data_IF_531393528609
#
_entry.id   IF_531393528609
#
_cell.length_a   1.000
_cell.length_b   1.000
_cell.length_c   1.000
_cell.angle_alpha   90.00
_cell.angle_beta   90.00
_cell.angle_gamma   90.00
#
_symmetry.space_group_name_H-M   'P 1'
#
loop_
_entity.id
_entity.type
_entity.pdbx_description
1 polymer ?
#
# COMPACT_ATOMS: atom_id res chain seq x y z
N UNK A 1 17.87 -19.91 1.76
CA UNK A 1 19.37 -19.33 1.90
C UNK A 1 20.07 -19.17 2.78
N UNK A 2 21.46 -19.32 3.52
CA UNK A 2 21.19 -18.36 4.64
C UNK A 2 21.78 -17.10 4.40
N UNK A 3 21.46 -16.58 4.92
CA UNK A 3 21.97 -15.14 5.36
C UNK A 3 22.78 -14.60 6.77
N UNK A 4 24.07 -13.52 6.53
CA UNK A 4 24.44 -13.71 8.06
C UNK A 4 24.97 -11.81 7.84
N UNK A 5 24.37 -11.46 8.89
CA UNK A 5 24.46 -9.58 9.36
C UNK A 5 24.98 -10.12 10.23
N UNK A 6 25.84 -8.89 10.59
CA UNK A 6 26.48 -8.34 11.72
C UNK A 6 25.86 -7.46 12.56
N UNK A 7 25.58 -8.09 13.72
CA UNK A 7 24.50 -7.42 14.87
C UNK A 7 25.26 -5.90 15.68
N UNK A 8 24.92 -4.89 16.25
CA UNK A 8 25.84 -4.31 17.30
C UNK A 8 25.26 -5.08 18.58
N UNK A 9 26.46 -4.86 19.92
CA UNK A 9 25.70 -5.68 21.05
C UNK A 9 24.47 -5.55 21.60
N UNK A 10 24.08 -4.00 21.58
CA UNK A 10 22.52 -4.01 22.35
C UNK A 10 21.30 -4.50 21.59
N UNK A 11 21.51 -4.83 20.56
CA UNK A 11 20.40 -5.05 19.51
C UNK A 11 20.38 -6.79 19.34
N UNK A 12 21.45 -6.99 19.68
CA UNK A 12 21.45 -8.78 20.22
C UNK A 12 21.01 -8.84 21.41
N UNK A 13 21.66 -8.48 22.31
CA UNK A 13 21.12 -8.06 23.78
C UNK A 13 19.44 -8.15 24.13
N UNK A 14 19.22 -7.22 22.96
CA UNK A 14 17.33 -7.28 23.02
C UNK A 14 16.92 -8.08 22.40
N UNK A 15 17.28 -8.77 21.20
CA UNK A 15 17.14 -10.30 20.60
C UNK A 15 17.58 -11.29 21.40
N UNK A 16 18.08 -11.44 22.24
CA UNK A 16 18.26 -12.98 23.44
C UNK A 16 17.43 -12.86 24.36
N UNK A 17 16.99 -11.69 24.50
CA UNK A 17 16.09 -11.38 26.05
C UNK A 17 14.35 -11.22 25.48
N UNK A 18 14.27 -10.66 24.02
CA UNK A 18 12.68 -11.34 23.56
C UNK A 18 12.45 -12.73 23.47
N UNK A 19 13.88 -13.26 22.53
CA UNK A 19 13.75 -14.31 22.75
C UNK A 19 13.14 -15.43 23.75
N UNK A 20 14.09 -15.21 24.87
CA UNK A 20 13.64 -15.81 26.11
C UNK A 20 12.59 -15.31 26.47
N UNK A 21 11.78 -13.87 26.59
CA UNK A 21 10.50 -13.89 27.20
C UNK A 21 9.32 -14.14 26.10
N UNK A 22 9.51 -14.70 24.97
CA UNK A 22 8.50 -15.81 23.91
C UNK A 22 8.55 -16.99 23.64
N UNK A 23 9.64 -17.80 24.93
CA UNK A 23 9.59 -19.02 24.07
C UNK A 23 10.35 -19.36 23.41
N UNK A 24 10.82 -18.78 22.05
CA UNK A 24 11.00 -18.96 20.74
C UNK A 24 12.65 -18.63 20.33
N UNK A 25 13.32 -19.06 19.29
CA UNK A 25 14.37 -19.41 19.05
C UNK A 25 14.74 -17.45 18.01
N UNK A 26 16.03 -17.34 18.63
CA UNK A 26 16.58 -16.23 17.52
C UNK A 26 15.98 -16.01 16.33
N UNK A 27 15.67 -16.96 15.23
CA UNK A 27 15.92 -16.77 13.75
C UNK A 27 14.42 -16.43 13.84
N UNK A 28 13.11 -17.52 14.35
CA UNK A 28 12.06 -17.33 14.34
C UNK A 28 11.88 -15.43 14.52
N UNK A 29 12.28 -15.08 15.26
CA UNK A 29 11.86 -13.44 15.72
C UNK A 29 12.61 -12.37 14.75
N UNK A 30 13.78 -12.86 14.16
CA UNK A 30 14.43 -11.89 12.97
C UNK A 30 13.58 -12.35 11.65
N UNK A 31 13.07 -13.76 11.06
CA UNK A 31 12.02 -13.89 10.48
C UNK A 31 11.04 -12.99 10.22
N UNK A 32 10.00 -13.78 11.70
CA UNK A 32 8.99 -12.47 11.28
C UNK A 32 9.36 -10.90 11.32
N UNK A 33 10.25 -10.34 12.33
CA UNK A 33 10.23 -8.66 12.13
C UNK A 33 11.11 -8.50 10.91
N UNK A 34 11.86 -9.08 9.89
CA UNK A 34 12.16 -8.66 8.43
C UNK A 34 10.86 -9.14 7.82
N UNK A 35 10.36 -9.56 8.30
CA UNK A 35 8.83 -10.08 7.18
C UNK A 35 8.05 -8.89 7.75
N UNK A 36 7.67 -8.44 8.46
CA UNK A 36 6.97 -7.78 8.90
C UNK A 36 7.09 -5.93 8.64
N UNK A 37 8.39 -5.78 8.76
CA UNK A 37 9.33 -4.39 8.17
C UNK A 37 9.13 -4.79 6.47
N UNK A 38 9.43 -5.62 6.10
CA UNK A 38 9.48 -5.80 4.26
C UNK A 38 7.92 -5.56 4.27
N UNK A 39 6.39 -6.11 4.72
CA UNK A 39 5.63 -5.60 4.32
C UNK A 39 5.24 -4.26 4.40
N UNK A 40 5.25 -3.59 5.59
CA UNK A 40 4.94 -2.42 6.03
C UNK A 40 5.76 -1.40 4.81
N UNK A 41 7.03 -1.88 4.68
CA UNK A 41 7.57 -0.76 3.96
C UNK A 41 7.25 -0.80 2.55
N UNK A 42 6.85 -2.11 1.95
CA UNK A 42 6.42 -2.47 0.54
C UNK A 42 4.73 -1.87 0.80
N UNK A 43 3.82 -1.82 2.10
CA UNK A 43 2.87 -1.31 1.95
C UNK A 43 2.47 0.14 2.06
N UNK A 44 4.16 0.70 2.37
CA UNK A 44 3.45 2.24 2.30
C UNK A 44 3.76 2.73 1.27
N UNK A 45 4.94 1.93 0.10
CA UNK A 45 5.61 2.38 -1.33
C UNK A 45 4.34 2.09 -1.77
N UNK A 46 3.35 1.26 -2.03
CA UNK A 46 2.08 0.96 -2.58
C UNK A 46 0.90 1.77 -2.59
N UNK A 47 1.05 2.96 -2.41
CA UNK A 47 -0.34 3.70 -2.98
C UNK A 47 -0.57 3.73 -3.96
N UNK A 48 -1.83 2.67 -4.03
CA UNK A 48 -2.68 2.26 -5.02
C UNK A 48 -2.72 3.97 -5.91
N UNK A 49 -2.92 3.52 -7.42
CA UNK A 49 -2.87 4.62 -8.31
C UNK A 49 -4.16 5.45 -7.82
N UNK A 50 -5.50 4.70 -7.72
CA UNK A 50 -6.87 5.41 -7.12
C UNK A 50 -6.45 6.13 -5.74
N UNK A 51 -5.85 5.96 -4.92
CA UNK A 51 -5.32 6.75 -3.56
C UNK A 51 -4.50 8.04 -4.10
N UNK A 52 -3.93 7.85 -4.75
CA UNK A 52 -2.68 9.34 -5.33
C UNK A 52 -3.48 10.06 -6.52
N UNK A 53 -4.94 9.34 -6.88
CA UNK A 53 -5.99 11.25 -7.56
C UNK A 53 -6.94 10.61 -7.28
N UNK A 54 -7.19 10.72 -5.34
CA UNK A 54 -7.63 10.61 -4.03
C UNK A 54 -8.77 12.17 -4.15
N UNK A 55 -7.52 12.87 -3.96
CA UNK A 55 -8.36 14.17 -3.73
C UNK A 55 -8.84 15.02 -5.41
N UNK A 56 -8.27 14.55 -6.40
CA UNK A 56 -8.81 14.47 -7.69
C UNK A 56 -10.22 13.92 -8.06
N UNK A 57 -10.42 13.30 -7.83
CA UNK A 57 -11.76 12.33 -7.62
C UNK A 57 -13.31 13.40 -6.72
N UNK A 58 -14.22 13.66 -7.51
CA UNK A 58 -14.98 14.60 -7.55
C UNK A 58 -15.21 16.32 -6.82
N UNK A 59 -14.08 16.68 -7.58
CA UNK A 59 -13.41 18.11 -7.15
C UNK A 59 -14.15 18.97 -8.37
N UNK A 60 -14.19 18.27 -9.20
CA UNK A 60 -14.68 19.03 -10.75
C UNK A 60 -15.52 18.06 -10.78
N UNK A 61 -16.88 18.33 -11.15
CA UNK A 61 -18.19 18.16 -11.61
C UNK A 61 -19.06 19.06 -12.33
N UNK A 62 -19.54 18.57 -13.51
CA UNK A 62 -20.41 18.89 -15.03
C UNK A 62 -21.25 19.29 -14.48
N UNK A 63 -22.09 19.78 -13.08
CA UNK A 63 -23.45 19.75 -13.22
C UNK A 63 -24.16 18.56 -13.17
N UNK A 64 -24.30 17.89 -14.24
CA UNK A 64 -25.11 16.81 -14.43
C UNK A 64 -24.67 15.14 -13.80
N UNK A 65 -25.84 15.14 -12.98
CA UNK A 65 -25.71 13.93 -12.28
C UNK A 65 -25.59 12.74 -12.63
N UNK A 66 -26.29 12.86 -14.29
CA UNK A 66 -26.51 11.40 -15.26
C UNK A 66 -25.70 11.06 -16.17
N UNK A 67 -24.33 11.71 -15.78
CA UNK A 67 -23.14 11.47 -17.20
C UNK A 67 -22.85 10.21 -17.15
N UNK A 68 -23.25 9.24 -16.72
CA UNK A 68 -22.82 8.08 -16.37
C UNK A 68 -23.93 7.04 -16.89
N UNK A 69 -25.09 7.64 -16.22
CA UNK A 69 -26.26 6.73 -17.03
C UNK A 69 -26.96 6.96 -18.06
N UNK A 70 -26.60 8.07 -18.60
CA UNK A 70 -27.29 8.66 -19.49
C UNK A 70 -25.75 8.58 -21.01
N UNK A 71 -24.66 7.98 -20.85
CA UNK A 71 -23.30 8.42 -21.00
C UNK A 71 -23.78 8.12 -22.82
N UNK A 72 -24.24 7.02 -23.54
CA UNK A 72 -24.26 7.00 -24.73
C UNK A 72 -25.50 7.92 -25.67
N UNK A 73 -26.03 8.07 -24.54
CA UNK A 73 -27.41 9.26 -24.97
C UNK A 73 -26.30 10.77 -25.67
N UNK A 74 -25.74 11.16 -24.34
CA UNK A 74 -24.64 12.42 -24.10
C UNK A 74 -24.12 12.05 -25.26
N UNK A 75 -22.92 11.23 -25.56
CA UNK A 75 -21.97 11.52 -26.33
C UNK A 75 -22.28 11.34 -28.06
N UNK A 76 -23.96 10.62 -28.18
CA UNK A 76 -24.57 10.81 -29.38
C UNK A 76 -24.74 12.13 -30.18
N UNK A 77 -24.88 12.94 -28.88
CA UNK A 77 -25.85 14.07 -29.37
C UNK A 77 -24.64 14.79 -29.46
N UNK A 78 -23.62 14.95 -28.54
CA UNK A 78 -22.39 15.65 -28.99
C UNK A 78 -21.72 15.20 -29.83
N UNK A 79 -21.70 14.35 -30.86
CA UNK A 79 -20.96 13.89 -32.25
C UNK A 79 -22.23 14.04 -33.04
N UNK A 80 -23.24 14.19 -32.69
CA UNK A 80 -24.25 14.77 -33.89
C UNK A 80 -23.97 16.25 -34.11
N UNK A 81 -23.81 17.39 -33.26
CA UNK A 81 -23.61 18.37 -32.96
C UNK A 81 -22.03 19.07 -33.77
N UNK A 82 -21.08 18.28 -33.66
CA UNK A 82 -19.92 18.40 -34.26
C UNK A 82 -19.48 18.55 -35.55
N UNK A 83 -20.71 17.76 -36.18
CA UNK A 83 -20.98 17.35 -37.63
C UNK A 83 -21.64 17.94 -38.59
#
# INVERSE_FOLDING_TARGET
MPTSVRLDPDTEALLDTTAKALKTTKSEILKASIKEYCEKALAKKRRKPYELISDLIGTEKSGLGNLAIDSEKILREAFRKKR
#
